data_IF_656132730161
#
_entry.id   IF_656132730161
#
_cell.length_a   1.000
_cell.length_b   1.000
_cell.length_c   1.000
_cell.angle_alpha   90.00
_cell.angle_beta   90.00
_cell.angle_gamma   90.00
#
_symmetry.space_group_name_H-M   'P 1'
#
loop_
_entity.id
_entity.type
_entity.pdbx_description
1 polymer ?
2 water ?
#
# COMPACT_ATOMS: atom_id res chain seq x y z
N UNK A 1 -26.43 0.59 -22.91
CA UNK A 1 -25.29 1.15 -23.64
C UNK A 1 -23.97 0.58 -23.14
N UNK A 2 -23.17 0.04 -24.06
CA UNK A 2 -21.95 -0.66 -23.71
C UNK A 2 -21.01 0.16 -22.84
N UNK A 3 -20.77 1.40 -23.25
CA UNK A 3 -19.96 2.30 -22.45
C UNK A 3 -20.56 2.45 -21.05
N UNK A 4 -21.88 2.49 -20.97
CA UNK A 4 -22.56 2.65 -19.67
C UNK A 4 -22.34 1.45 -18.74
N UNK A 5 -22.52 0.25 -19.25
CA UNK A 5 -22.27 -0.95 -18.47
C UNK A 5 -20.82 -0.95 -17.98
N UNK A 6 -19.89 -0.89 -18.94
CA UNK A 6 -18.46 -0.86 -18.67
C UNK A 6 -18.10 0.13 -17.54
N UNK A 7 -18.53 1.38 -17.70
CA UNK A 7 -18.20 2.41 -16.73
C UNK A 7 -18.91 2.18 -15.40
N UNK A 8 -20.06 1.50 -15.43
CA UNK A 8 -20.76 1.16 -14.21
C UNK A 8 -19.93 0.21 -13.36
N UNK A 9 -19.36 -0.81 -14.02
CA UNK A 9 -18.57 -1.81 -13.31
C UNK A 9 -17.18 -1.27 -12.88
N UNK A 10 -16.53 -0.52 -13.76
CA UNK A 10 -15.28 0.10 -13.39
C UNK A 10 -15.47 1.07 -12.21
N UNK A 11 -16.43 1.99 -12.32
CA UNK A 11 -16.73 2.90 -11.21
C UNK A 11 -16.93 2.11 -9.93
N UNK A 12 -17.81 1.12 -9.98
CA UNK A 12 -18.12 0.37 -8.77
C UNK A 12 -16.87 -0.25 -8.16
N UNK A 13 -16.04 -0.87 -8.98
CA UNK A 13 -14.89 -1.65 -8.49
C UNK A 13 -13.68 -0.83 -8.08
N UNK A 14 -13.51 0.34 -8.70
CA UNK A 14 -12.35 1.19 -8.44
C UNK A 14 -12.62 2.24 -7.36
N UNK A 15 -13.87 2.70 -7.27
CA UNK A 15 -14.19 3.80 -6.36
C UNK A 15 -14.79 3.35 -5.03
N UNK A 16 -14.84 2.05 -4.81
CA UNK A 16 -15.31 1.53 -3.54
C UNK A 16 -14.29 0.57 -2.96
N UNK A 17 -13.62 1.01 -1.89
CA UNK A 17 -12.67 0.18 -1.15
C UNK A 17 -13.49 -0.55 -0.10
N UNK A 18 -13.76 -1.83 -0.33
CA UNK A 18 -14.80 -2.49 0.45
C UNK A 18 -14.15 -3.25 1.58
N UNK A 19 -14.59 -2.99 2.80
CA UNK A 19 -14.02 -3.66 3.96
C UNK A 19 -15.08 -4.38 4.73
N UNK A 20 -14.80 -5.62 5.11
CA UNK A 20 -15.77 -6.46 5.80
C UNK A 20 -15.15 -7.12 7.02
N UNK A 21 -15.69 -6.87 8.21
CA UNK A 21 -15.03 -7.50 9.36
C UNK A 21 -15.19 -9.02 9.31
N UNK A 22 -14.17 -9.71 9.82
CA UNK A 22 -14.22 -11.17 9.88
C UNK A 22 -13.76 -11.62 11.24
N UNK A 23 -13.61 -12.92 11.39
CA UNK A 23 -13.20 -13.52 12.66
C UNK A 23 -11.75 -13.12 13.01
N UNK A 24 -10.88 -13.25 12.03
CA UNK A 24 -9.44 -13.06 12.22
C UNK A 24 -8.98 -11.61 12.02
N UNK A 25 -9.86 -10.77 11.49
CA UNK A 25 -9.46 -9.46 11.03
C UNK A 25 -10.43 -8.85 10.03
N UNK A 26 -9.98 -8.63 8.79
CA UNK A 26 -10.78 -7.95 7.78
C UNK A 26 -10.61 -8.53 6.38
N UNK A 27 -11.72 -8.66 5.66
CA UNK A 27 -11.64 -8.91 4.22
C UNK A 27 -11.70 -7.56 3.48
N UNK A 28 -10.78 -7.39 2.55
CA UNK A 28 -10.77 -6.20 1.72
C UNK A 28 -11.01 -6.61 0.27
N UNK A 29 -11.92 -5.91 -0.37
CA UNK A 29 -12.25 -6.19 -1.75
C UNK A 29 -12.19 -4.89 -2.51
N UNK A 30 -11.24 -4.81 -3.44
CA UNK A 30 -11.05 -3.60 -4.23
C UNK A 30 -10.49 -3.96 -5.61
N UNK A 31 -10.92 -3.23 -6.63
CA UNK A 31 -10.49 -3.48 -8.01
C UNK A 31 -10.66 -4.96 -8.44
N UNK A 32 -11.62 -5.66 -7.83
CA UNK A 32 -11.81 -7.07 -8.12
C UNK A 32 -10.78 -7.97 -7.50
N UNK A 33 -9.97 -7.41 -6.60
CA UNK A 33 -8.95 -8.18 -5.86
C UNK A 33 -9.41 -8.34 -4.44
N UNK A 34 -9.12 -9.51 -3.87
CA UNK A 34 -9.56 -9.91 -2.54
C UNK A 34 -8.38 -10.18 -1.58
N UNK A 35 -8.41 -9.58 -0.39
CA UNK A 35 -7.32 -9.74 0.59
C UNK A 35 -7.88 -10.09 1.96
N UNK A 36 -7.25 -11.07 2.60
CA UNK A 36 -7.53 -11.35 4.00
C UNK A 36 -6.44 -10.69 4.84
N UNK A 37 -6.82 -9.65 5.58
CA UNK A 37 -5.90 -8.91 6.45
C UNK A 37 -6.15 -9.34 7.88
N UNK A 38 -5.16 -9.91 8.56
CA UNK A 38 -5.40 -10.32 9.94
C UNK A 38 -4.77 -9.36 10.96
N UNK A 39 -5.17 -9.48 12.23
CA UNK A 39 -4.68 -8.57 13.26
C UNK A 39 -3.39 -9.02 13.97
N UNK A 40 -2.75 -10.08 13.47
CA UNK A 40 -1.48 -10.51 14.02
C UNK A 40 -0.42 -9.47 13.69
N UNK A 41 0.65 -9.45 14.47
CA UNK A 41 1.72 -8.48 14.26
C UNK A 41 1.36 -7.10 14.78
N UNK A 42 0.07 -6.83 14.97
CA UNK A 42 -0.38 -5.56 15.50
C UNK A 42 0.25 -5.21 16.86
N UNK A 43 0.07 -6.07 17.85
CA UNK A 43 0.55 -5.78 19.20
C UNK A 43 2.08 -5.64 19.26
N UNK A 44 2.76 -6.51 18.53
CA UNK A 44 4.21 -6.58 18.49
C UNK A 44 4.84 -5.22 18.17
N UNK A 45 4.25 -4.52 17.22
CA UNK A 45 4.74 -3.20 16.81
C UNK A 45 4.64 -2.17 17.95
N UNK A 46 3.51 -2.16 18.65
CA UNK A 46 3.37 -1.30 19.83
C UNK A 46 4.43 -1.62 20.87
N UNK A 47 4.60 -2.91 21.14
CA UNK A 47 5.58 -3.36 22.13
C UNK A 47 7.02 -2.92 21.81
N UNK A 48 7.39 -2.96 20.54
CA UNK A 48 8.75 -2.57 20.15
C UNK A 48 9.05 -1.07 20.26
N UNK A 49 8.00 -0.26 20.24
CA UNK A 49 8.15 1.19 20.20
C UNK A 49 7.75 1.85 21.52
N UNK A 59 16.89 -6.89 19.17
CA UNK A 59 17.72 -6.83 17.96
C UNK A 59 17.04 -6.02 16.87
N UNK A 60 15.80 -6.38 16.55
CA UNK A 60 15.02 -5.65 15.57
C UNK A 60 14.86 -4.18 15.93
N UNK A 61 14.70 -3.90 17.22
CA UNK A 61 14.46 -2.54 17.65
C UNK A 61 15.62 -1.62 17.27
N UNK A 62 16.83 -2.17 17.18
CA UNK A 62 17.99 -1.36 16.86
C UNK A 62 18.21 -1.28 15.36
N UNK A 63 17.60 -2.21 14.62
CA UNK A 63 17.73 -2.23 13.18
C UNK A 63 16.91 -1.14 12.50
N UNK A 64 15.76 -0.80 13.08
CA UNK A 64 14.90 0.19 12.47
C UNK A 64 14.62 1.28 13.47
N UNK A 65 15.69 1.94 13.94
CA UNK A 65 15.57 2.91 15.03
C UNK A 65 14.66 4.06 14.61
N UNK A 66 14.69 4.37 13.32
CA UNK A 66 13.84 5.42 12.77
C UNK A 66 12.35 5.09 12.95
N UNK A 67 12.03 3.81 13.14
CA UNK A 67 10.64 3.42 13.40
C UNK A 67 10.39 3.19 14.90
N UNK A 68 11.27 2.45 15.55
CA UNK A 68 11.03 2.01 16.93
C UNK A 68 11.56 2.96 18.03
N UNK A 69 12.72 3.56 17.80
CA UNK A 69 13.33 4.48 18.78
C UNK A 69 13.17 5.93 18.31
N UNK A 70 11.93 6.36 18.14
CA UNK A 70 11.64 7.64 17.48
C UNK A 70 10.22 8.04 17.82
N UNK A 71 10.09 9.12 18.58
CA UNK A 71 8.79 9.58 19.03
C UNK A 71 7.97 10.19 17.90
N UNK A 72 8.61 10.42 16.75
CA UNK A 72 7.90 10.91 15.57
C UNK A 72 7.34 9.82 14.60
N UNK A 73 7.60 8.55 14.92
CA UNK A 73 7.03 7.46 14.13
C UNK A 73 5.66 7.12 14.67
N UNK A 74 4.72 6.80 13.79
CA UNK A 74 3.38 6.42 14.20
C UNK A 74 2.94 5.09 13.52
N UNK A 75 2.62 4.11 14.36
CA UNK A 75 2.13 2.81 13.93
C UNK A 75 0.73 2.97 13.33
N UNK A 76 0.51 2.37 12.15
CA UNK A 76 -0.80 2.44 11.50
C UNK A 76 -1.50 1.08 11.55
N UNK A 77 -2.77 1.06 11.14
CA UNK A 77 -3.53 -0.19 11.04
C UNK A 77 -2.98 -1.06 9.89
N UNK A 78 -3.25 -2.38 9.95
CA UNK A 78 -2.83 -3.29 8.86
C UNK A 78 -3.54 -2.99 7.53
N UNK A 79 -4.77 -2.48 7.61
CA UNK A 79 -5.49 -2.02 6.42
C UNK A 79 -4.77 -0.83 5.76
N UNK A 80 -4.24 0.07 6.57
CA UNK A 80 -3.42 1.16 6.05
C UNK A 80 -2.22 0.57 5.32
N UNK A 81 -1.59 -0.43 5.92
CA UNK A 81 -0.43 -1.02 5.26
C UNK A 81 -0.83 -1.59 3.88
N UNK A 82 -1.94 -2.34 3.84
CA UNK A 82 -2.46 -2.88 2.56
C UNK A 82 -2.68 -1.74 1.56
N UNK A 83 -3.36 -0.68 1.98
CA UNK A 83 -3.57 0.46 1.08
C UNK A 83 -2.25 1.03 0.55
N UNK A 84 -1.22 1.08 1.39
CA UNK A 84 0.08 1.59 0.92
C UNK A 84 0.64 0.66 -0.16
N UNK A 85 0.54 -0.63 0.12
CA UNK A 85 0.97 -1.62 -0.86
C UNK A 85 0.19 -1.49 -2.21
N UNK A 86 -1.13 -1.32 -2.16
CA UNK A 86 -1.86 -1.08 -3.40
C UNK A 86 -1.34 0.16 -4.15
N UNK A 87 -1.21 1.28 -3.44
CA UNK A 87 -0.77 2.50 -4.11
C UNK A 87 0.61 2.28 -4.73
N UNK A 88 1.47 1.60 -3.98
CA UNK A 88 2.84 1.42 -4.43
C UNK A 88 2.79 0.58 -5.67
N UNK A 89 1.91 -0.42 -5.67
CA UNK A 89 1.76 -1.32 -6.79
C UNK A 89 1.42 -0.53 -8.03
N UNK A 90 0.62 0.52 -7.85
CA UNK A 90 0.21 1.33 -9.00
C UNK A 90 1.35 2.23 -9.46
N UNK A 91 2.06 2.81 -8.50
CA UNK A 91 3.11 3.79 -8.80
C UNK A 91 4.37 3.17 -9.37
N UNK A 92 4.62 1.91 -9.01
CA UNK A 92 5.91 1.29 -9.30
C UNK A 92 6.22 1.19 -10.79
N UNK A 93 5.21 0.90 -11.60
CA UNK A 93 5.43 0.85 -13.03
C UNK A 93 5.24 2.23 -13.61
N UNK A 94 4.38 2.99 -12.96
CA UNK A 94 4.07 4.34 -13.39
C UNK A 94 5.31 5.19 -13.65
N UNK A 95 6.29 5.11 -12.74
CA UNK A 95 7.51 5.89 -12.86
C UNK A 95 8.10 5.78 -14.27
N UNK A 102 -1.15 7.43 -22.75
CA UNK A 102 -1.99 6.89 -21.68
C UNK A 102 -2.39 7.99 -20.71
N UNK A 103 -3.29 7.69 -19.78
CA UNK A 103 -3.60 8.65 -18.72
C UNK A 103 -3.21 8.13 -17.34
N UNK A 104 -2.01 8.53 -16.94
CA UNK A 104 -1.48 8.23 -15.64
C UNK A 104 -2.03 9.21 -14.60
N UNK A 105 -2.73 10.26 -15.06
CA UNK A 105 -3.34 11.21 -14.15
C UNK A 105 -4.32 10.51 -13.23
N UNK A 106 -5.22 9.75 -13.84
CA UNK A 106 -6.21 8.98 -13.09
C UNK A 106 -5.54 7.97 -12.17
N UNK A 107 -4.57 7.23 -12.69
CA UNK A 107 -3.88 6.26 -11.85
C UNK A 107 -3.30 6.95 -10.61
N UNK A 108 -2.54 8.02 -10.84
CA UNK A 108 -1.90 8.77 -9.75
C UNK A 108 -2.90 9.30 -8.73
N UNK A 109 -4.02 9.83 -9.20
CA UNK A 109 -5.08 10.22 -8.29
C UNK A 109 -5.46 9.03 -7.41
N UNK A 110 -5.79 7.91 -8.05
CA UNK A 110 -6.23 6.72 -7.33
C UNK A 110 -5.22 6.30 -6.25
N UNK A 111 -3.95 6.21 -6.64
CA UNK A 111 -2.89 5.84 -5.73
C UNK A 111 -2.88 6.80 -4.54
N UNK A 112 -2.98 8.10 -4.82
CA UNK A 112 -2.99 9.11 -3.77
C UNK A 112 -4.14 8.92 -2.79
N UNK A 113 -5.33 8.67 -3.32
CA UNK A 113 -6.50 8.45 -2.49
C UNK A 113 -6.23 7.28 -1.54
N UNK A 114 -5.75 6.18 -2.13
CA UNK A 114 -5.40 4.99 -1.35
C UNK A 114 -4.42 5.26 -0.20
N UNK A 115 -3.36 5.98 -0.51
CA UNK A 115 -2.25 6.10 0.41
C UNK A 115 -2.40 7.25 1.44
N UNK A 116 -3.05 8.36 1.07
CA UNK A 116 -3.14 9.52 1.95
C UNK A 116 -4.46 9.68 2.68
N UNK A 117 -5.38 8.75 2.46
CA UNK A 117 -6.68 8.79 3.14
C UNK A 117 -7.15 7.41 3.59
N UNK A 118 -8.15 7.42 4.48
CA UNK A 118 -8.72 6.16 4.94
C UNK A 118 -10.16 5.94 4.44
N UNK A 119 -10.65 6.80 3.55
CA UNK A 119 -12.03 6.69 3.03
C UNK A 119 -12.25 5.49 2.10
N UNK A 120 -13.44 4.90 2.20
CA UNK A 120 -13.78 3.72 1.42
C UNK A 120 -14.35 4.06 0.05
N UNK A 121 -14.63 5.33 -0.17
CA UNK A 121 -15.15 5.76 -1.46
C UNK A 121 -14.28 6.82 -2.15
N UNK A 122 -14.04 6.66 -3.44
CA UNK A 122 -13.20 7.60 -4.17
C UNK A 122 -14.01 8.64 -4.94
N UNK A 123 -14.05 9.86 -4.40
CA UNK A 123 -14.75 10.96 -5.04
C UNK A 123 -14.02 11.42 -6.30
N UNK A 124 -14.55 11.06 -7.46
CA UNK A 124 -14.03 11.59 -8.71
C UNK A 124 -14.39 13.06 -8.79
N UNK A 125 -13.40 13.92 -8.63
CA UNK A 125 -13.63 15.36 -8.63
C UNK A 125 -13.95 15.87 -10.04
N UNK A 126 -13.06 15.62 -10.99
CA UNK A 126 -13.24 16.10 -12.35
C UNK A 126 -13.99 15.09 -13.21
N UNK A 127 -14.58 15.59 -14.29
CA UNK A 127 -15.27 14.72 -15.24
C UNK A 127 -14.28 13.94 -16.09
N UNK A 128 -13.12 14.52 -16.33
CA UNK A 128 -12.04 13.86 -17.06
C UNK A 128 -11.70 12.52 -16.39
N UNK A 129 -11.43 12.59 -15.09
CA UNK A 129 -11.21 11.41 -14.28
C UNK A 129 -12.29 10.35 -14.51
N UNK A 130 -13.55 10.75 -14.34
CA UNK A 130 -14.65 9.83 -14.53
C UNK A 130 -14.61 9.18 -15.92
N UNK A 131 -14.36 9.97 -16.95
CA UNK A 131 -14.25 9.49 -18.32
C UNK A 131 -13.19 8.41 -18.46
N UNK A 132 -12.12 8.54 -17.68
CA UNK A 132 -11.03 7.58 -17.77
C UNK A 132 -11.37 6.18 -17.26
N UNK A 133 -12.20 6.12 -16.22
CA UNK A 133 -12.62 4.84 -15.65
C UNK A 133 -13.19 3.91 -16.72
N UNK A 134 -12.46 2.84 -17.03
CA UNK A 134 -12.86 1.91 -18.09
C UNK A 134 -12.37 0.49 -17.80
N UNK A 135 -12.83 -0.50 -18.59
CA UNK A 135 -12.35 -1.86 -18.40
C UNK A 135 -10.83 -1.87 -18.51
N UNK A 136 -10.31 -1.19 -19.54
CA UNK A 136 -8.86 -1.04 -19.68
C UNK A 136 -8.15 -0.54 -18.40
N UNK A 137 -8.71 0.49 -17.76
CA UNK A 137 -8.08 1.04 -16.56
C UNK A 137 -8.06 0.02 -15.43
N UNK A 138 -9.20 -0.62 -15.24
CA UNK A 138 -9.35 -1.67 -14.24
C UNK A 138 -8.28 -2.72 -14.46
N UNK A 139 -8.14 -3.09 -15.72
CA UNK A 139 -7.30 -4.18 -16.13
C UNK A 139 -5.84 -3.85 -15.86
N UNK A 140 -5.46 -2.63 -16.21
CA UNK A 140 -4.08 -2.13 -16.04
C UNK A 140 -3.71 -2.03 -14.55
N UNK A 141 -4.64 -1.52 -13.74
CA UNK A 141 -4.43 -1.44 -12.30
C UNK A 141 -4.27 -2.82 -11.65
N UNK A 142 -5.08 -3.78 -12.08
CA UNK A 142 -5.04 -5.14 -11.53
C UNK A 142 -3.72 -5.81 -11.86
N UNK A 143 -3.30 -5.58 -13.10
CA UNK A 143 -2.08 -6.16 -13.59
C UNK A 143 -0.86 -5.54 -12.87
N UNK A 144 -0.89 -4.22 -12.66
CA UNK A 144 0.18 -3.51 -11.94
C UNK A 144 0.31 -4.04 -10.51
N UNK A 145 -0.83 -4.17 -9.85
CA UNK A 145 -0.82 -4.62 -8.47
C UNK A 145 -0.36 -6.06 -8.33
N UNK A 146 -0.78 -6.91 -9.25
CA UNK A 146 -0.34 -8.32 -9.25
C UNK A 146 1.15 -8.45 -9.57
N UNK A 147 1.61 -7.69 -10.55
CA UNK A 147 3.03 -7.70 -10.84
C UNK A 147 3.80 -7.29 -9.58
N UNK A 148 3.36 -6.20 -8.97
CA UNK A 148 4.03 -5.70 -7.79
C UNK A 148 4.08 -6.74 -6.67
N UNK A 149 2.94 -7.36 -6.41
CA UNK A 149 2.86 -8.41 -5.39
C UNK A 149 3.86 -9.54 -5.67
N UNK A 150 3.96 -9.97 -6.94
CA UNK A 150 4.94 -10.98 -7.29
C UNK A 150 6.37 -10.52 -6.98
N UNK A 151 6.67 -9.29 -7.37
CA UNK A 151 7.97 -8.70 -7.03
C UNK A 151 8.24 -8.81 -5.52
N UNK A 152 7.33 -8.27 -4.72
CA UNK A 152 7.44 -8.37 -3.26
C UNK A 152 7.71 -9.80 -2.80
N UNK A 153 7.02 -10.76 -3.40
CA UNK A 153 7.19 -12.17 -2.98
C UNK A 153 8.57 -12.68 -3.36
N UNK A 154 9.25 -12.01 -4.29
CA UNK A 154 10.67 -12.39 -4.48
C UNK A 154 11.65 -11.80 -3.46
N UNK A 155 11.18 -10.97 -2.52
CA UNK A 155 12.12 -10.36 -1.59
C UNK A 155 12.60 -11.41 -0.60
N UNK A 156 13.86 -11.35 -0.18
CA UNK A 156 14.28 -12.20 0.93
C UNK A 156 14.05 -11.47 2.23
N UNK A 157 13.86 -12.23 3.30
CA UNK A 157 13.88 -11.71 4.67
C UNK A 157 15.22 -10.99 4.89
N UNK A 158 15.23 -10.04 5.85
CA UNK A 158 16.45 -9.29 6.15
C UNK A 158 17.60 -10.27 6.44
N UNK A 159 18.80 -9.97 5.93
CA UNK A 159 19.88 -10.98 5.88
C UNK A 159 21.30 -10.41 5.83
N UNK A 160 22.27 -11.27 6.13
CA UNK A 160 23.68 -10.90 6.25
C UNK A 160 24.48 -11.17 4.99
N UNK A 161 23.86 -11.80 4.01
CA UNK A 161 24.43 -11.95 2.67
C UNK A 161 23.85 -10.75 1.94
N UNK A 162 24.22 -10.51 0.70
CA UNK A 162 23.70 -9.31 0.07
C UNK A 162 22.37 -9.40 -0.69
N UNK A 163 21.39 -10.13 -0.17
CA UNK A 163 20.16 -10.43 -0.90
C UNK A 163 19.01 -9.43 -0.67
N UNK A 164 18.44 -8.95 -1.78
CA UNK A 164 17.42 -7.88 -1.76
C UNK A 164 16.26 -8.12 -0.79
N UNK A 165 15.97 -7.14 0.07
CA UNK A 165 14.92 -7.30 1.11
C UNK A 165 13.91 -6.14 1.14
N UNK A 166 14.17 -5.11 0.34
CA UNK A 166 13.38 -3.89 0.37
C UNK A 166 13.08 -3.41 -1.04
N UNK A 167 11.95 -2.74 -1.20
CA UNK A 167 11.76 -1.93 -2.40
C UNK A 167 11.33 -0.57 -1.94
N UNK A 168 11.66 0.42 -2.76
CA UNK A 168 11.38 1.80 -2.44
C UNK A 168 10.65 2.38 -3.65
N UNK A 169 9.61 3.16 -3.39
CA UNK A 169 8.90 3.88 -4.44
C UNK A 169 8.94 5.34 -4.05
N UNK A 170 9.73 6.14 -4.76
CA UNK A 170 9.85 7.54 -4.43
C UNK A 170 8.97 8.41 -5.29
N UNK A 171 8.25 9.34 -4.67
CA UNK A 171 7.53 10.37 -5.41
C UNK A 171 7.75 11.74 -4.78
N UNK A 172 7.44 12.82 -5.53
CA UNK A 172 7.55 14.18 -5.01
C UNK A 172 6.86 14.37 -3.66
N UNK A 173 5.68 13.77 -3.49
CA UNK A 173 4.91 13.98 -2.28
C UNK A 173 5.35 13.11 -1.10
N UNK A 174 5.88 11.92 -1.38
CA UNK A 174 6.24 10.96 -0.33
C UNK A 174 7.13 9.83 -0.82
N UNK A 175 7.82 9.18 0.11
CA UNK A 175 8.63 8.01 -0.21
C UNK A 175 8.11 6.76 0.52
N UNK A 176 7.84 5.70 -0.25
CA UNK A 176 7.38 4.42 0.29
C UNK A 176 8.51 3.40 0.41
N UNK A 177 8.57 2.70 1.53
CA UNK A 177 9.61 1.70 1.72
C UNK A 177 8.95 0.47 2.27
N UNK A 178 9.19 -0.66 1.62
CA UNK A 178 8.58 -1.92 2.04
C UNK A 178 9.68 -2.96 2.24
N UNK A 179 9.72 -3.54 3.43
CA UNK A 179 10.84 -4.43 3.81
C UNK A 179 10.38 -5.80 4.27
N UNK A 180 11.07 -6.83 3.83
CA UNK A 180 10.69 -8.18 4.18
C UNK A 180 11.38 -8.61 5.47
N UNK A 181 10.62 -8.89 6.52
CA UNK A 181 11.23 -9.37 7.76
C UNK A 181 10.58 -10.68 8.19
N UNK A 182 11.20 -11.33 9.18
CA UNK A 182 10.72 -12.62 9.64
C UNK A 182 9.29 -12.56 10.19
N UNK A 183 8.75 -11.35 10.30
CA UNK A 183 7.38 -11.22 10.82
C UNK A 183 6.40 -10.60 9.83
N UNK A 184 6.82 -10.46 8.57
CA UNK A 184 5.94 -9.96 7.53
C UNK A 184 6.55 -8.78 6.80
N UNK A 185 5.75 -8.09 5.99
CA UNK A 185 6.21 -6.91 5.28
C UNK A 185 6.02 -5.70 6.18
N UNK A 186 7.13 -5.03 6.46
CA UNK A 186 7.14 -3.77 7.19
C UNK A 186 6.88 -2.69 6.18
N UNK A 187 5.81 -1.95 6.39
CA UNK A 187 5.42 -0.94 5.42
C UNK A 187 5.54 0.45 6.00
N UNK A 188 6.37 1.28 5.38
CA UNK A 188 6.56 2.65 5.84
C UNK A 188 6.39 3.71 4.75
N UNK A 189 5.91 4.88 5.18
CA UNK A 189 5.84 6.06 4.35
C UNK A 189 6.59 7.17 5.08
N UNK A 190 7.63 7.71 4.45
CA UNK A 190 8.37 8.85 4.99
C UNK A 190 8.20 10.04 4.05
N UNK A 191 8.59 11.23 4.50
CA UNK A 191 8.58 12.40 3.64
C UNK A 191 9.55 12.19 2.48
N UNK A 192 9.22 12.73 1.30
CA UNK A 192 10.01 12.60 0.07
C UNK A 192 11.52 12.66 0.32
N UNK A 193 11.94 13.54 1.22
CA UNK A 193 13.38 13.72 1.51
C UNK A 193 13.98 12.58 2.33
N UNK A 194 13.14 11.83 3.03
CA UNK A 194 13.55 10.78 3.95
C UNK A 194 14.13 11.33 5.25
N UNK A 195 13.50 12.39 5.75
CA UNK A 195 13.96 13.07 6.97
C UNK A 195 14.05 12.14 8.17
N UNK A 196 13.31 11.04 8.12
CA UNK A 196 13.34 10.09 9.22
C UNK A 196 14.55 9.18 9.10
N UNK A 197 15.28 9.31 7.99
CA UNK A 197 16.33 8.35 7.60
C UNK A 197 15.77 7.13 6.88
N UNK A 200 20.93 11.02 13.14
CA UNK A 200 19.78 11.87 12.83
C UNK A 200 19.45 11.84 11.34
N UNK A 201 18.32 12.39 10.95
CA UNK A 201 17.40 13.09 11.86
C UNK A 201 16.20 12.22 12.24
N UNK A 202 15.47 12.64 13.28
CA UNK A 202 14.22 11.97 13.66
C UNK A 202 13.02 12.58 12.95
N UNK A 203 13.03 12.54 11.62
CA UNK A 203 11.88 12.99 10.83
C UNK A 203 10.65 12.12 11.05
N UNK A 204 9.47 12.62 10.65
CA UNK A 204 8.26 11.84 10.88
C UNK A 204 8.17 10.69 9.89
N UNK A 205 7.54 9.60 10.32
CA UNK A 205 7.31 8.42 9.48
C UNK A 205 6.12 7.63 9.98
N UNK A 206 5.32 7.11 9.04
CA UNK A 206 4.18 6.24 9.37
C UNK A 206 4.49 4.80 8.98
N UNK A 207 4.05 3.84 9.78
CA UNK A 207 4.45 2.47 9.47
C UNK A 207 3.55 1.42 10.08
N UNK A 208 3.64 0.22 9.52
CA UNK A 208 2.85 -0.92 9.97
C UNK A 208 3.45 -2.25 9.50
N UNK A 209 2.75 -3.32 9.78
CA UNK A 209 3.21 -4.65 9.42
C UNK A 209 2.04 -5.43 8.79
N UNK A 210 2.27 -5.96 7.60
CA UNK A 210 1.28 -6.78 6.92
C UNK A 210 1.81 -8.21 6.88
N UNK A 211 1.15 -9.12 7.59
CA UNK A 211 1.53 -10.54 7.52
C UNK A 211 1.63 -11.08 6.08
N UNK A 212 2.59 -11.98 5.86
CA UNK A 212 2.82 -12.60 4.54
C UNK A 212 1.56 -13.18 3.91
N UNK A 213 0.86 -13.99 4.69
CA UNK A 213 -0.37 -14.64 4.26
C UNK A 213 -1.30 -13.70 3.49
N UNK A 214 -1.26 -12.41 3.79
CA UNK A 214 -2.19 -11.46 3.20
C UNK A 214 -2.03 -11.36 1.68
N UNK A 215 -0.82 -11.53 1.19
CA UNK A 215 -0.56 -11.35 -0.24
C UNK A 215 -0.59 -12.65 -1.07
N UNK A 216 -1.10 -13.73 -0.48
CA UNK A 216 -1.12 -15.03 -1.12
C UNK A 216 -2.56 -15.50 -1.38
#
# INVERSE_FOLDING_TARGET
PKRELEQGVAFSDLCNFLVTPTVQGWKVYWAGLEFDVNQKGITLLNRLKVNDFAPAWAMTRNLFPHLFKNQQSEVQTPIWALRVILAAGILDQLMDHSLIEPLSGALNLIADWLLTTSTNHFNMRTQRVKDQLSMRMLSLIRSNIINFINKLETLHVVNYKGLLSSVEIGTPSYAIIITRTNMGYLVEVQEPDKSAMDIRHPGPVKFSLLHESTLK
#
